data_IF_081754143576
#
_entry.id   IF_081754143576
#
_cell.length_a   1.000
_cell.length_b   1.000
_cell.length_c   1.000
_cell.angle_alpha   90.00
_cell.angle_beta   90.00
_cell.angle_gamma   90.00
#
_symmetry.space_group_name_H-M   'P 1'
#
loop_
_entity.id
_entity.type
_entity.pdbx_description
1 polymer ?
#
# COMPACT_ATOMS: atom_id res chain seq x y z
N UNK A 1 65.97 17.13 11.61
CA UNK A 1 66.40 15.95 11.19
C UNK A 1 65.45 14.84 11.34
N UNK A 2 63.93 15.14 10.95
CA UNK A 2 63.35 14.53 9.91
C UNK A 2 62.88 13.20 9.87
N UNK A 3 61.90 12.51 10.74
CA UNK A 3 60.80 11.39 10.53
C UNK A 3 60.42 11.52 9.57
N UNK A 4 60.74 10.50 8.65
CA UNK A 4 60.38 10.10 7.39
C UNK A 4 59.00 9.38 7.23
N UNK A 5 57.86 10.04 6.91
CA UNK A 5 56.41 9.25 6.83
C UNK A 5 56.64 8.76 5.67
N UNK A 6 56.29 7.28 5.56
CA UNK A 6 55.97 6.34 4.48
C UNK A 6 54.58 6.53 3.96
N UNK A 7 53.93 7.51 2.67
CA UNK A 7 53.48 7.05 1.77
C UNK A 7 52.24 5.90 1.84
N UNK A 8 51.19 6.84 2.32
CA UNK A 8 49.55 6.74 1.42
C UNK A 8 50.17 5.73 0.13
N UNK A 9 50.21 4.23 0.59
CA UNK A 9 49.45 3.22 -1.03
C UNK A 9 48.96 1.96 -0.35
N UNK A 10 48.07 1.75 0.84
CA UNK A 10 46.77 0.81 0.74
C UNK A 10 45.60 1.29 0.98
N UNK A 11 44.50 1.78 0.21
CA UNK A 11 43.49 2.17 0.10
C UNK A 11 42.75 1.82 -1.58
N UNK A 12 42.70 0.50 -1.66
CA UNK A 12 41.35 0.17 -2.37
C UNK A 12 40.68 -1.02 -1.90
N UNK A 13 41.18 -1.93 -0.86
CA UNK A 13 40.62 -3.30 -0.51
C UNK A 13 39.05 -3.08 -0.17
N UNK A 14 38.43 -2.14 0.51
CA UNK A 14 37.65 -1.73 1.12
C UNK A 14 36.35 -1.48 0.65
N UNK A 15 36.12 -1.61 -0.70
CA UNK A 15 35.14 -1.29 -1.86
C UNK A 15 34.48 -2.59 -2.41
N UNK A 16 34.90 -3.77 -1.57
CA UNK A 16 33.99 -4.73 -2.33
C UNK A 16 33.26 -5.68 -1.19
N UNK A 17 32.94 -4.76 -0.31
CA UNK A 17 32.49 -5.63 0.87
C UNK A 17 30.83 -4.94 0.87
N UNK A 18 30.62 -4.41 0.00
CA UNK A 18 28.90 -3.77 0.14
C UNK A 18 28.08 -3.81 -0.81
N UNK A 19 28.47 -5.54 -1.83
CA UNK A 19 27.83 -6.00 -3.04
C UNK A 19 26.90 -6.81 -2.32
N UNK A 20 26.90 -7.29 -1.06
CA UNK A 20 26.03 -8.31 -0.94
C UNK A 20 24.30 -7.73 -0.25
N UNK A 21 24.25 -7.28 0.11
CA UNK A 21 23.43 -6.29 1.01
C UNK A 21 21.75 -6.04 -0.27
N UNK A 22 22.28 -6.22 -1.28
CA UNK A 22 21.37 -5.23 -2.33
C UNK A 22 20.33 -6.41 -3.15
N UNK A 23 19.97 -7.55 -2.61
CA UNK A 23 19.43 -8.44 -2.58
C UNK A 23 18.08 -9.11 -1.79
N UNK A 24 17.88 -8.00 -1.22
CA UNK A 24 16.75 -8.87 -0.27
C UNK A 24 15.08 -8.08 -0.88
N UNK A 25 14.64 -8.97 -1.26
CA UNK A 25 13.05 -9.21 -1.69
C UNK A 25 12.29 -8.68 -0.45
N UNK A 26 11.90 -7.80 -0.65
CA UNK A 26 10.83 -7.50 0.22
C UNK A 26 9.89 -8.05 -0.07
N UNK A 27 9.39 -9.34 0.36
CA UNK A 27 8.65 -10.42 0.87
C UNK A 27 7.62 -9.56 1.51
N UNK A 28 6.97 -8.29 1.66
CA UNK A 28 5.92 -7.94 2.55
C UNK A 28 4.43 -8.49 2.63
N UNK A 29 4.06 -9.04 2.76
CA UNK A 29 2.78 -9.62 2.60
C UNK A 29 2.13 -8.55 2.45
N UNK A 30 1.81 -8.17 1.20
CA UNK A 30 0.71 -7.09 0.59
C UNK A 30 -0.60 -7.86 1.70
N UNK A 31 -1.11 -6.94 2.63
CA UNK A 31 -2.88 -7.37 3.15
C UNK A 31 -3.75 -7.82 2.19
N UNK A 32 -4.42 -8.79 2.63
CA UNK A 32 -5.27 -8.97 1.38
C UNK A 32 -6.47 -7.53 1.27
N UNK A 33 -6.42 -7.32 -0.22
CA UNK A 33 -7.05 -6.34 -0.25
C UNK A 33 -8.76 -6.53 0.16
N UNK A 34 -9.60 -5.25 0.98
CA UNK A 34 -11.00 -5.67 1.80
C UNK A 34 -11.64 -5.90 0.49
N UNK A 35 -12.28 -7.21 0.86
CA UNK A 35 -13.85 -7.84 -0.38
C UNK A 35 -15.01 -7.42 0.54
N UNK A 36 -15.29 -7.08 -0.93
CA UNK A 36 -16.88 -6.63 -0.31
C UNK A 36 -18.03 -7.88 -0.15
N UNK A 37 -18.54 -7.92 0.91
CA UNK A 37 -19.29 -9.22 1.34
C UNK A 37 -20.87 -8.48 1.19
N UNK A 38 -21.54 -7.63 1.51
CA UNK A 38 -22.42 -6.58 1.84
C UNK A 38 -22.75 -5.29 1.03
N UNK A 39 -24.02 -5.01 0.79
CA UNK A 39 -23.67 -3.72 0.20
C UNK A 39 -25.55 -3.26 0.71
N UNK A 40 -25.37 -1.96 1.08
CA UNK A 40 -26.46 -1.43 1.85
C UNK A 40 -26.99 -0.72 1.03
N UNK A 41 -28.19 -0.46 1.11
CA UNK A 41 -28.95 1.08 0.35
C UNK A 41 -30.05 1.73 0.92
N UNK A 42 -29.53 2.95 0.66
CA UNK A 42 -30.09 4.10 1.34
C UNK A 42 -31.25 4.83 0.28
N UNK A 43 -32.59 5.29 0.38
CA UNK A 43 -33.80 4.51 1.20
C UNK A 43 -33.99 3.09 0.70
N UNK A 44 -34.60 2.17 1.64
CA UNK A 44 -34.69 1.01 1.74
C UNK A 44 -35.55 1.19 0.87
N UNK A 45 -37.09 1.63 0.77
CA UNK A 45 -37.92 1.77 -0.34
C UNK A 45 -38.67 3.00 -0.29
N UNK A 46 -39.08 3.31 -1.32
CA UNK A 46 -39.75 4.84 -1.31
C UNK A 46 -41.13 4.66 -2.19
N UNK A 47 -41.63 5.30 -2.36
CA UNK A 47 -43.12 5.70 -3.00
C UNK A 47 -43.25 7.06 -3.65
N UNK A 48 -43.01 6.75 -5.10
CA UNK A 48 -43.18 7.85 -6.35
C UNK A 48 -44.28 8.22 -6.92
N UNK A 49 -44.54 9.38 -7.48
CA UNK A 49 -45.81 9.81 -8.32
C UNK A 49 -44.68 9.69 -9.35
N UNK A 50 -45.70 9.72 -10.33
CA UNK A 50 -45.62 9.68 -11.64
C UNK A 50 -44.72 11.54 -11.81
N UNK A 51 -43.59 11.11 -12.57
CA UNK A 51 -42.92 12.77 -12.96
C UNK A 51 -41.59 12.46 -11.74
N UNK A 52 -42.07 12.45 -10.69
CA UNK A 52 -40.69 12.02 -9.45
C UNK A 52 -39.49 11.48 -10.13
N UNK A 53 -38.49 11.96 -9.05
CA UNK A 53 -36.93 10.56 -9.10
C UNK A 53 -36.74 10.92 -7.89
N UNK A 54 -36.14 9.85 -7.59
CA UNK A 54 -35.60 9.32 -6.29
C UNK A 54 -34.05 9.18 -6.35
N UNK A 55 -33.33 9.67 -5.48
CA UNK A 55 -31.40 9.24 -4.96
C UNK A 55 -31.40 8.22 -4.36
N UNK A 56 -30.55 7.27 -4.49
CA UNK A 56 -30.41 6.37 -3.80
C UNK A 56 -29.04 6.27 -3.55
N UNK A 57 -28.57 6.15 -2.48
CA UNK A 57 -27.21 5.67 -2.01
C UNK A 57 -26.81 4.09 -1.38
N UNK A 58 -25.79 3.45 -2.20
CA UNK A 58 -25.09 2.21 -1.71
C UNK A 58 -23.89 2.79 -1.43
N UNK A 59 -23.92 1.70 -0.24
CA UNK A 59 -22.30 1.71 0.44
C UNK A 59 -21.61 0.11 0.67
N UNK A 60 -21.02 -0.30 -0.48
CA UNK A 60 -20.18 -1.55 0.16
C UNK A 60 -19.64 -1.61 1.28
N UNK A 61 -19.63 -2.79 1.87
CA UNK A 61 -19.20 -3.55 3.04
C UNK A 61 -18.33 -4.68 3.48
N UNK A 62 -17.08 -4.76 4.04
CA UNK A 62 -16.56 -6.00 4.09
C UNK A 62 -17.50 -7.05 5.15
N UNK A 63 -16.21 -8.38 5.27
CA UNK A 63 -16.62 -9.01 6.32
C UNK A 63 -17.16 -8.30 7.96
N UNK A 64 -16.37 -7.34 7.84
CA UNK A 64 -16.19 -6.91 9.63
C UNK A 64 -17.32 -5.15 9.68
N UNK A 65 -18.19 -5.17 8.13
CA UNK A 65 -18.83 -3.93 8.30
C UNK A 65 -18.32 -2.88 8.06
N UNK A 66 -17.07 -2.82 8.23
CA UNK A 66 -16.14 -1.68 7.17
C UNK A 66 -16.54 -1.39 5.84
N UNK A 67 -16.85 0.14 5.72
CA UNK A 67 -17.03 0.33 4.40
C UNK A 67 -15.87 0.67 3.14
N UNK A 68 -16.24 -0.12 1.92
CA UNK A 68 -15.09 -0.45 1.18
C UNK A 68 -15.38 0.54 -0.16
N UNK A 69 -14.30 1.08 -0.41
CA UNK A 69 -14.20 1.85 -1.22
C UNK A 69 -13.75 0.80 -2.90
N UNK A 70 -14.37 0.89 -3.40
CA UNK A 70 -14.17 0.47 -4.64
C UNK A 70 -13.33 0.68 -5.80
N UNK A 71 -12.34 -0.25 -5.46
CA UNK A 71 -10.85 0.14 -6.89
C UNK A 71 -11.47 -0.17 -8.22
N UNK A 72 -11.74 0.59 -8.83
CA UNK A 72 -11.99 0.56 -10.81
C UNK A 72 -10.45 -0.20 -11.39
#
# INVERSE_FOLDING_TARGET
>A
MSRRFPRILVLPSLLALTAILACGGDDNPADPDPVTTSVAVTPSSSTLVAGDSVTLSAQARNSDGAVVSGAT
#
